data_IF_202904307767
#
_entry.id   IF_202904307767
#
_cell.length_a   1.000
_cell.length_b   1.000
_cell.length_c   1.000
_cell.angle_alpha   90.00
_cell.angle_beta   90.00
_cell.angle_gamma   90.00
#
_symmetry.space_group_name_H-M   'P 1'
#
loop_
_entity.id
_entity.type
_entity.pdbx_description
1 polymer ?
#
# COMPACT_ATOMS: atom_id res chain seq x y z
N UNK A 1 -2.59 1.36 -5.19
CA UNK A 1 -1.63 1.49 -6.54
C UNK A 1 -0.95 0.40 -6.61
N UNK A 2 0.37 -0.54 -5.94
CA UNK A 2 0.94 -1.98 -6.02
C UNK A 2 -0.35 -2.61 -6.45
N UNK A 3 -1.56 -2.64 -6.35
CA UNK A 3 -2.35 -4.02 -6.53
C UNK A 3 -2.50 -3.42 -8.21
N UNK A 4 -2.96 -2.21 -8.97
CA UNK A 4 -2.91 -1.55 -10.19
C UNK A 4 -1.78 -2.42 -10.76
N UNK A 5 -0.95 -1.13 -10.08
CA UNK A 5 0.63 -1.69 -11.03
C UNK A 5 1.06 -3.08 -11.17
N UNK A 6 0.86 -3.92 -10.30
CA UNK A 6 1.34 -5.40 -10.33
C UNK A 6 0.28 -6.15 -11.46
N UNK A 7 -1.54 -5.20 -12.13
CA UNK A 7 -1.76 -6.12 -12.89
C UNK A 7 -1.06 -5.64 -14.37
N UNK A 8 -0.53 -4.44 -14.50
CA UNK A 8 0.26 -3.99 -15.83
C UNK A 8 1.82 -4.33 -15.83
N UNK A 9 2.82 -4.30 -14.68
CA UNK A 9 4.16 -4.16 -14.91
C UNK A 9 4.60 -5.55 -13.82
N UNK A 10 5.49 -5.63 -14.46
CA UNK A 10 6.16 -7.03 -13.54
C UNK A 10 6.83 -6.26 -12.21
N UNK A 11 6.81 -6.68 -11.27
CA UNK A 11 7.39 -6.08 -10.24
C UNK A 11 8.59 -5.27 -9.41
N UNK A 12 9.28 -5.70 -10.73
CA UNK A 12 10.72 -5.02 -10.37
C UNK A 12 10.95 -3.81 -11.39
N UNK A 13 9.83 -3.38 -11.97
CA UNK A 13 9.51 -2.42 -13.01
C UNK A 13 8.72 -0.89 -11.76
N UNK A 14 8.67 -1.25 -11.31
CA UNK A 14 8.20 0.07 -10.07
C UNK A 14 8.30 -0.14 -8.28
N UNK A 15 8.54 0.87 -7.91
CA UNK A 15 8.53 1.08 -6.11
C UNK A 15 7.45 1.84 -6.06
N UNK A 16 7.48 1.97 -4.50
CA UNK A 16 5.95 2.69 -4.08
C UNK A 16 7.14 3.20 -2.40
N UNK A 17 7.51 4.35 -2.36
CA UNK A 17 7.31 5.13 -0.49
C UNK A 17 5.92 5.30 -0.87
N UNK A 18 5.61 4.97 0.89
CA UNK A 18 4.53 5.52 1.49
C UNK A 18 5.10 5.51 2.42
N UNK A 19 4.75 7.35 2.94
CA UNK A 19 4.69 7.92 4.05
C UNK A 19 3.56 8.53 4.91
N UNK A 20 3.93 8.40 6.24
CA UNK A 20 3.03 9.42 7.11
C UNK A 20 3.86 9.92 8.20
N UNK A 21 3.29 11.23 8.64
CA UNK A 21 3.99 11.36 10.13
C UNK A 21 3.52 10.30 11.34
N UNK A 22 2.26 9.67 11.48
CA UNK A 22 2.30 8.99 12.27
C UNK A 22 2.84 7.45 12.00
N UNK A 23 3.76 7.10 13.14
CA UNK A 23 4.19 5.54 13.17
C UNK A 23 3.49 4.45 13.59
N UNK A 24 2.24 5.11 14.21
CA UNK A 24 1.12 3.43 14.42
C UNK A 24 0.17 3.17 13.35
N UNK A 25 0.00 4.67 12.35
CA UNK A 25 -0.69 4.13 11.39
C UNK A 25 0.26 3.69 9.92
N UNK A 26 1.38 3.59 10.17
CA UNK A 26 2.47 2.74 9.39
C UNK A 26 2.60 2.07 9.89
N UNK A 27 2.65 1.35 10.99
CA UNK A 27 2.78 -0.24 11.19
C UNK A 27 1.28 -1.02 11.01
N UNK A 28 0.31 -0.31 10.92
CA UNK A 28 -1.04 -0.43 11.11
C UNK A 28 -1.12 -0.79 8.86
N UNK A 29 -0.10 0.05 8.39
CA UNK A 29 -0.08 -0.46 6.99
C UNK A 29 0.77 -1.15 6.28
N UNK A 30 1.66 -1.34 7.02
CA UNK A 30 2.82 -2.65 6.89
C UNK A 30 2.17 -3.99 7.28
N UNK A 31 1.05 -4.37 8.17
CA UNK A 31 0.74 -5.48 8.25
C UNK A 31 -0.53 -5.94 7.07
N UNK A 32 -0.87 -4.53 6.69
CA UNK A 32 -1.51 -5.34 5.10
C UNK A 32 -2.71 -5.67 5.90
N UNK A 33 -3.21 -5.72 7.11
CA UNK A 33 -4.62 -6.64 7.54
C UNK A 33 -5.79 -5.05 7.73
N UNK A 34 -7.13 -5.87 6.97
CA UNK A 34 -8.27 -4.61 6.54
C UNK A 34 -9.55 -5.66 6.78
N UNK A 35 -10.65 -4.65 7.26
CA UNK A 35 -11.83 -5.16 7.48
C UNK A 35 -12.31 -5.45 6.10
N UNK A 36 -13.88 -6.12 5.65
CA UNK A 36 -14.75 -6.34 4.70
C UNK A 36 -15.18 -4.94 4.31
N UNK A 37 -15.30 -4.37 5.37
CA UNK A 37 -15.49 -2.48 5.22
C UNK A 37 -14.81 -1.87 4.35
N UNK A 38 -13.55 -1.92 4.82
CA UNK A 38 -12.59 -1.63 4.03
C UNK A 38 -12.21 -1.66 2.54
N UNK A 39 -12.35 -2.75 2.18
CA UNK A 39 -12.59 -3.33 0.79
C UNK A 39 -13.40 -3.10 0.00
N UNK A 40 -14.87 -2.35 0.51
CA UNK A 40 -16.37 -2.73 -0.44
C UNK A 40 -16.12 -1.89 -1.66
N UNK A 41 -15.11 -1.07 -2.29
CA UNK A 41 -14.67 -0.70 -3.04
C UNK A 41 -13.84 -1.59 -4.03
N UNK A 42 -13.25 -2.51 -3.37
CA UNK A 42 -12.49 -3.05 -4.78
C UNK A 42 -13.22 -4.31 -5.19
N UNK A 43 -13.35 -4.63 -6.37
CA UNK A 43 -13.48 -4.87 -7.60
C UNK A 43 -12.96 -7.08 -6.56
N UNK A 44 -14.02 -7.63 -6.80
CA UNK A 44 -14.16 -9.37 -6.08
C UNK A 44 -12.93 -9.65 -6.62
N UNK A 45 -12.93 -10.11 -7.95
CA UNK A 45 -11.44 -10.42 -8.75
C UNK A 45 -10.36 -10.06 -7.74
N UNK A 46 -10.23 -8.82 -7.82
CA UNK A 46 -8.72 -8.49 -7.11
C UNK A 46 -8.40 -8.68 -5.47
N UNK A 47 -9.99 -9.00 -4.94
CA UNK A 47 -10.11 -9.09 -3.60
C UNK A 47 -9.88 -10.82 -3.29
N UNK A 48 -10.13 -11.61 -4.03
CA UNK A 48 -10.47 -13.03 -4.28
C UNK A 48 -8.44 -12.79 -4.75
N UNK A 49 -8.06 -12.40 -5.44
CA UNK A 49 -6.57 -12.86 -6.00
C UNK A 49 -5.49 -12.33 -5.18
N UNK A 50 -5.53 -11.41 -4.37
CA UNK A 50 -4.52 -10.73 -3.33
C UNK A 50 -5.02 -11.01 -2.02
N UNK A 51 -5.56 -11.32 -1.52
CA UNK A 51 -5.97 -11.35 -0.52
C UNK A 51 -6.26 -12.85 0.17
N UNK A 52 -5.80 -13.17 1.55
CA UNK A 52 -6.44 -14.17 2.15
C UNK A 52 -6.71 -14.00 3.06
N UNK A 53 -8.64 -14.61 3.28
CA UNK A 53 -9.74 -13.81 4.09
C UNK A 53 -9.38 -15.13 5.49
N UNK A 54 -9.34 -14.49 6.72
CA UNK A 54 -9.16 -15.66 8.10
C UNK A 54 -10.11 -14.61 9.00
N UNK A 55 -11.40 -15.23 9.17
CA UNK A 55 -12.73 -14.71 10.11
C UNK A 55 -12.80 -13.27 9.32
N UNK A 56 -12.70 -12.39 10.10
CA UNK A 56 -13.18 -11.30 9.35
C UNK A 56 -12.24 -9.87 9.13
N UNK A 57 -10.99 -10.75 9.20
CA UNK A 57 -10.02 -9.74 8.55
C UNK A 57 -9.10 -10.69 6.89
N UNK A 58 -9.14 -9.55 6.25
CA UNK A 58 -8.45 -9.69 5.00
C UNK A 58 -6.65 -9.21 5.03
N UNK A 59 -5.71 -10.46 4.77
CA UNK A 59 -4.52 -9.73 4.70
C UNK A 59 -4.18 -9.90 3.58
N UNK A 60 -3.65 -9.35 2.82
CA UNK A 60 -2.69 -8.30 1.73
C UNK A 60 -1.58 -9.40 1.36
N UNK A 61 -1.45 -10.15 0.54
CA UNK A 61 -0.29 -10.99 0.11
C UNK A 61 0.55 -10.75 -0.12
N UNK A 62 2.15 -10.96 0.30
CA UNK A 62 3.17 -10.47 0.83
C UNK A 62 4.15 -9.97 -0.84
N UNK A 63 3.56 -10.33 -1.74
CA UNK A 63 4.51 -10.45 -2.93
C UNK A 63 3.53 -8.96 -3.62
N UNK A 64 2.51 -8.19 -3.08
CA UNK A 64 1.85 -7.24 -3.31
C UNK A 64 2.63 -6.07 -2.34
N UNK A 65 3.12 -6.16 -1.11
CA UNK A 65 3.43 -5.49 -0.05
C UNK A 65 4.87 -5.37 -0.48
N UNK A 66 5.96 -6.40 -1.01
CA UNK A 66 7.15 -5.81 -0.88
C UNK A 66 7.43 -5.21 -1.88
N UNK A 67 6.56 -4.52 -2.99
CA UNK A 67 6.94 -3.46 -3.61
C UNK A 67 6.74 -1.99 -2.99
N UNK A 68 6.43 -1.95 -1.58
CA UNK A 68 6.30 -0.89 -0.80
C UNK A 68 6.97 -0.52 0.35
N UNK A 69 7.70 0.38 0.01
CA UNK A 69 8.55 1.18 1.47
C UNK A 69 7.76 1.86 2.15
N UNK A 70 7.66 1.61 3.47
CA UNK A 70 6.73 2.63 4.13
C UNK A 70 7.87 3.91 5.20
N UNK A 71 7.76 5.00 5.48
CA UNK A 71 8.69 5.60 5.59
C UNK A 71 8.44 6.91 6.58
N UNK A 72 8.31 7.24 7.76
CA UNK A 72 7.98 8.08 8.54
C UNK A 72 8.45 9.64 8.23
N UNK A 73 7.82 10.38 7.83
CA UNK A 73 8.46 11.54 7.21
C UNK A 73 6.97 12.75 7.34
N UNK A 74 7.88 13.93 8.03
CA UNK A 74 6.97 15.02 8.01
C UNK A 74 7.68 15.81 6.84
N UNK A 75 6.20 16.26 5.70
CA UNK A 75 6.34 16.71 4.75
C UNK A 75 6.93 18.36 5.26
N UNK A 76 6.41 18.82 6.33
CA UNK A 76 7.01 20.25 6.96
C UNK A 76 7.78 20.94 7.05
N UNK A 77 8.28 19.19 8.26
CA UNK A 77 10.32 19.57 7.90
C UNK A 77 10.76 18.95 7.44
N UNK A 78 10.92 18.31 6.76
CA UNK A 78 11.79 17.32 5.77
C UNK A 78 11.69 17.58 4.50
N UNK A 79 12.96 17.51 3.48
CA UNK A 79 12.65 17.55 2.10
C UNK A 79 11.91 16.12 1.49
N UNK A 80 11.27 16.24 0.68
CA UNK A 80 11.23 14.99 -0.46
C UNK A 80 12.60 14.13 -0.56
N UNK A 81 12.72 13.28 -0.73
CA UNK A 81 13.62 12.22 -2.08
C UNK A 81 13.51 12.94 -2.97
N UNK A 82 14.20 12.50 -4.05
CA UNK A 82 14.09 13.15 -5.57
C UNK A 82 14.12 11.73 -6.58
N UNK A 83 13.45 11.88 -7.73
CA UNK A 83 12.97 11.11 -8.99
C UNK A 83 12.17 10.60 -8.51
N UNK A 84 10.88 10.96 -8.49
CA UNK A 84 9.56 10.17 -8.36
C UNK A 84 9.13 10.84 -10.09
N UNK A 85 8.78 9.93 -10.40
CA UNK A 85 7.93 9.96 -11.36
C UNK A 85 6.17 10.43 -11.23
N UNK A 86 5.78 9.56 -10.72
CA UNK A 86 4.78 10.51 -9.98
C UNK A 86 4.30 10.36 -8.45
N UNK A 87 3.80 11.51 -7.42
CA UNK A 87 3.49 11.63 -6.31
C UNK A 87 1.88 11.91 -6.12
N UNK A 88 1.37 11.33 -5.47
CA UNK A 88 0.23 11.06 -4.93
C UNK A 88 -0.13 11.67 -3.69
N UNK A 89 -0.65 13.05 -3.52
CA UNK A 89 -0.90 13.70 -2.33
C UNK A 89 -2.83 13.97 -1.79
N UNK A 90 -3.24 13.01 -1.38
CA UNK A 90 -4.67 13.34 -1.52
C UNK A 90 -4.90 13.35 0.39
N UNK A 91 -6.53 14.20 0.32
CA UNK A 91 -6.81 14.17 1.94
C UNK A 91 -6.06 13.87 3.16
#
# INVERSE_FOLDING_TARGET
LSLILSKHLAPFRFEIQATDLDFHILETAKRGQYTERSLKELPIDLKERHFTKENDIYSLHQNIKQNVTFKQHDLLMQSFDTNYDLIICRN
#
